data_IF_927391981723
#
_entry.id   IF_927391981723
#
_cell.length_a   1.000
_cell.length_b   1.000
_cell.length_c   1.000
_cell.angle_alpha   90.00
_cell.angle_beta   90.00
_cell.angle_gamma   90.00
#
_symmetry.space_group_name_H-M   'P 1'
#
loop_
_entity.id
_entity.type
_entity.pdbx_description
1 polymer ?
#
# COMPACT_ATOMS: atom_id res chain seq x y z
N UNK A 1 -4.81 -18.83 -10.84
CA UNK A 1 -4.39 -18.61 -12.23
C UNK A 1 -4.53 -20.30 -12.57
N UNK A 2 -5.22 -20.36 -13.62
CA UNK A 2 -5.30 -21.43 -14.43
C UNK A 2 -4.89 -21.37 -15.97
N UNK A 3 -3.42 -22.39 -16.06
CA UNK A 3 -3.02 -22.15 -17.05
C UNK A 3 -2.84 -23.19 -17.71
N UNK A 4 -2.83 -23.88 -19.27
CA UNK A 4 -2.73 -25.19 -20.25
C UNK A 4 -2.07 -24.45 -21.28
N UNK A 5 -1.05 -25.55 -21.63
CA UNK A 5 -0.55 -25.57 -22.85
C UNK A 5 -0.58 -24.59 -23.74
N UNK A 6 0.31 -23.49 -23.06
CA UNK A 6 0.17 -21.29 -23.51
C UNK A 6 -0.74 -20.88 -23.40
N UNK A 7 -1.77 -21.46 -22.91
CA UNK A 7 -2.86 -20.36 -22.37
C UNK A 7 -3.52 -20.42 -20.99
N UNK A 8 -3.68 -19.03 -20.86
CA UNK A 8 -4.04 -18.63 -18.89
C UNK A 8 -5.28 -18.10 -19.08
N UNK A 9 -6.00 -18.67 -17.91
CA UNK A 9 -7.30 -17.75 -17.58
C UNK A 9 -6.69 -17.57 -16.05
N UNK A 10 -7.36 -16.21 -15.79
CA UNK A 10 -7.12 -15.05 -14.72
C UNK A 10 -8.47 -15.10 -14.15
N UNK A 11 -8.72 -15.37 -13.23
CA UNK A 11 -10.12 -14.78 -13.15
C UNK A 11 -10.07 -13.85 -11.27
N UNK A 12 -11.02 -13.42 -11.31
CA UNK A 12 -10.13 -12.02 -10.17
C UNK A 12 -12.42 -11.78 -9.89
N UNK A 13 -12.27 -12.58 -8.27
CA UNK A 13 -13.64 -12.62 -7.54
C UNK A 13 -13.50 -11.35 -6.79
N UNK A 14 -14.81 -10.84 -6.37
CA UNK A 14 -15.71 -10.45 -5.63
C UNK A 14 -16.42 -11.21 -4.39
N UNK A 15 -15.67 -11.14 -3.29
CA UNK A 15 -15.97 -11.88 -2.48
C UNK A 15 -16.57 -11.02 -1.46
N UNK A 16 -18.02 -10.96 -1.11
CA UNK A 16 -18.23 -9.77 0.02
C UNK A 16 -18.62 -10.39 1.29
N UNK A 17 -17.80 -10.24 2.58
CA UNK A 17 -17.75 -10.71 3.58
C UNK A 17 -18.87 -10.33 4.62
N UNK A 18 -20.11 -10.56 5.01
CA UNK A 18 -20.89 -10.15 5.29
C UNK A 18 -20.35 -9.75 7.08
N UNK A 19 -21.19 -8.61 7.59
CA UNK A 19 -20.49 -7.93 8.83
C UNK A 19 -18.98 -7.71 9.11
N UNK A 20 -18.06 -8.21 8.44
CA UNK A 20 -16.78 -7.96 8.55
C UNK A 20 -16.20 -9.44 8.97
N UNK A 21 -17.04 -10.20 9.25
CA UNK A 21 -16.42 -11.57 9.58
C UNK A 21 -15.59 -12.50 8.84
N UNK A 22 -14.86 -12.73 8.72
CA UNK A 22 -13.51 -13.44 8.06
C UNK A 22 -13.73 -14.99 8.58
N UNK A 23 -14.19 -15.29 9.31
CA UNK A 23 -14.32 -16.42 10.25
C UNK A 23 -15.46 -17.19 9.89
N UNK A 24 -16.19 -16.82 8.95
CA UNK A 24 -17.72 -17.07 8.10
C UNK A 24 -17.34 -18.45 7.27
N UNK A 25 -17.67 -19.43 7.79
CA UNK A 25 -17.07 -20.76 6.78
C UNK A 25 -17.25 -20.34 5.02
N UNK A 26 -18.26 -19.60 4.53
CA UNK A 26 -18.36 -19.53 3.18
C UNK A 26 -17.14 -18.61 2.54
N UNK A 27 -16.38 -17.22 3.24
CA UNK A 27 -15.19 -17.04 2.50
C UNK A 27 -14.28 -18.07 2.85
N UNK A 28 -14.00 -18.35 4.22
CA UNK A 28 -13.16 -19.32 4.19
C UNK A 28 -12.58 -20.50 3.81
N UNK A 29 -13.82 -21.16 2.76
CA UNK A 29 -13.71 -22.23 2.02
C UNK A 29 -13.38 -21.59 1.05
N UNK A 30 -13.50 -20.42 0.17
CA UNK A 30 -12.92 -19.72 -1.17
C UNK A 30 -11.70 -19.39 -1.10
N UNK A 31 -10.88 -19.00 -0.01
CA UNK A 31 -10.03 -18.48 0.55
C UNK A 31 -9.28 -19.89 -0.05
N UNK A 32 -9.31 -20.78 0.39
CA UNK A 32 -8.55 -21.38 0.06
C UNK A 32 -8.05 -22.78 -1.13
N UNK A 33 -8.94 -21.90 -1.69
CA UNK A 33 -8.52 -22.04 -3.45
C UNK A 33 -7.99 -20.66 -4.16
N UNK A 34 -7.69 -19.27 -3.53
CA UNK A 34 -7.23 -18.15 -4.24
C UNK A 34 -5.44 -18.86 -3.99
N UNK A 35 -5.14 -18.19 -5.37
CA UNK A 35 -3.51 -17.85 -5.14
C UNK A 35 -3.41 -16.17 -4.80
N UNK A 36 -4.16 -15.38 -4.62
CA UNK A 36 -3.85 -14.12 -3.76
C UNK A 36 -5.33 -13.74 -3.38
N UNK A 37 -5.15 -13.28 -2.35
CA UNK A 37 -6.18 -11.98 -1.35
C UNK A 37 -5.88 -10.79 -1.57
N UNK A 38 -7.09 -9.92 -2.02
CA UNK A 38 -6.72 -8.76 -2.29
C UNK A 38 -8.11 -8.21 -0.97
N UNK A 39 -7.38 -8.02 0.22
CA UNK A 39 -8.40 -7.88 1.14
C UNK A 39 -8.71 -6.28 1.10
N UNK A 40 -10.50 -5.14 1.03
CA UNK A 40 -10.45 -4.27 1.51
C UNK A 40 -10.56 -3.87 2.80
N UNK A 41 -10.02 -2.90 3.14
CA UNK A 41 -10.38 -2.55 4.47
C UNK A 41 -11.05 -1.36 4.93
N UNK A 42 -12.25 -1.10 5.52
CA UNK A 42 -12.99 0.04 5.84
C UNK A 42 -12.13 1.22 6.51
N UNK A 43 -11.40 1.06 7.17
CA UNK A 43 -10.11 1.47 8.01
C UNK A 43 -9.38 2.26 7.23
N UNK A 44 -8.86 1.63 6.34
CA UNK A 44 -7.52 2.47 5.11
C UNK A 44 -9.02 3.38 4.01
N UNK A 45 -10.28 3.14 3.82
CA UNK A 45 -11.03 3.92 3.53
C UNK A 45 -11.38 5.50 3.66
N UNK A 46 -11.40 5.15 5.02
CA UNK A 46 -11.41 6.31 6.24
C UNK A 46 -10.15 7.00 6.36
N UNK A 47 -9.43 6.92 5.65
CA UNK A 47 -8.26 8.00 5.83
C UNK A 47 -8.25 8.19 4.87
N UNK A 48 -8.86 8.41 3.63
CA UNK A 48 -9.06 8.54 2.34
C UNK A 48 -8.14 7.73 0.86
N UNK A 49 -7.60 6.84 1.57
CA UNK A 49 -6.60 6.10 0.73
C UNK A 49 -7.35 5.28 -0.42
N UNK A 50 -7.26 5.09 -1.16
CA UNK A 50 -7.94 5.01 -2.33
C UNK A 50 -6.87 3.98 -3.63
N UNK A 51 -6.93 2.72 -3.84
CA UNK A 51 -7.81 1.38 -3.57
C UNK A 51 -8.06 1.37 -2.06
N UNK A 52 -8.51 1.05 -1.18
CA UNK A 52 -8.45 0.42 0.35
C UNK A 52 -8.06 -0.74 0.76
N UNK A 53 -6.76 -1.14 -0.06
CA UNK A 53 -6.26 -1.91 0.21
C UNK A 53 -5.40 -2.36 1.39
N UNK A 54 -5.42 -3.64 2.27
CA UNK A 54 -4.96 -3.86 3.28
C UNK A 54 -3.63 -4.72 2.81
N UNK A 55 -2.65 -3.92 3.45
CA UNK A 55 -1.58 -4.39 3.10
C UNK A 55 -0.70 -5.64 3.53
N UNK A 56 -1.33 -5.77 4.79
CA UNK A 56 -0.79 -6.71 5.61
C UNK A 56 -2.22 -7.72 5.86
N UNK A 57 -3.22 -7.57 5.52
CA UNK A 57 -3.57 -9.08 5.33
C UNK A 57 -4.70 -9.02 3.82
N UNK A 58 -3.68 -8.70 3.39
CA UNK A 58 -3.62 -9.56 1.13
C UNK A 58 -2.43 -9.70 1.20
N UNK A 59 -2.48 -11.18 0.43
CA UNK A 59 -1.70 -11.50 0.55
C UNK A 59 -1.60 -12.79 -1.23
N UNK A 60 -0.28 -12.85 -1.36
CA UNK A 60 0.09 -13.69 -2.17
C UNK A 60 1.39 -14.85 -2.33
N UNK A 61 0.55 -15.72 -3.46
CA UNK A 61 1.32 -17.09 -3.42
C UNK A 61 2.85 -16.80 -3.57
N UNK A 62 2.59 -16.02 -5.12
CA UNK A 62 3.28 -15.52 -5.83
C UNK A 62 4.52 -14.46 -5.29
N UNK A 63 4.67 -14.03 -4.30
CA UNK A 63 5.29 -13.17 -3.28
C UNK A 63 6.51 -13.96 -3.23
N UNK A 64 7.26 -14.39 -3.92
CA UNK A 64 8.76 -15.55 -3.43
C UNK A 64 9.52 -15.07 -4.32
N UNK A 65 11.25 -15.21 -3.87
CA UNK A 65 12.13 -14.50 -4.79
C UNK A 65 12.43 -15.34 -5.88
N UNK A 66 11.75 -16.65 -6.26
CA UNK A 66 12.07 -17.23 -7.42
C UNK A 66 11.10 -16.42 -8.44
N UNK A 67 9.96 -16.19 -8.20
CA UNK A 67 8.66 -15.66 -8.76
C UNK A 67 9.27 -14.30 -9.64
N UNK A 68 9.04 -13.38 -8.39
CA UNK A 68 9.07 -11.99 -8.89
C UNK A 68 10.91 -11.18 -8.45
N UNK A 69 11.76 -12.32 -8.42
CA UNK A 69 12.78 -12.09 -8.39
C UNK A 69 13.41 -11.28 -6.82
N UNK A 70 14.40 -11.21 -6.44
CA UNK A 70 15.21 -11.13 -4.40
C UNK A 70 14.54 -9.64 -4.85
N UNK A 71 15.23 -8.48 -5.47
CA UNK A 71 14.80 -7.30 -5.54
C UNK A 71 13.50 -6.78 -4.96
N UNK A 72 12.19 -7.28 -6.19
CA UNK A 72 10.91 -6.97 -5.37
C UNK A 72 10.23 -7.53 -4.14
N UNK A 73 11.13 -8.91 -4.19
CA UNK A 73 10.69 -10.04 -2.91
C UNK A 73 11.06 -9.28 -1.35
N UNK A 74 12.41 -8.28 -1.77
CA UNK A 74 12.75 -8.06 -0.46
C UNK A 74 12.38 -6.10 -0.21
N UNK A 75 12.20 -5.50 -1.22
CA UNK A 75 11.07 -4.47 -1.06
C UNK A 75 9.48 -4.35 -0.67
N UNK A 76 8.95 -5.54 -1.05
CA UNK A 76 7.82 -6.10 -0.60
C UNK A 76 7.62 -6.28 1.13
N UNK A 77 8.58 -7.16 1.16
CA UNK A 77 8.88 -7.70 2.58
C UNK A 77 9.29 -6.46 3.64
N UNK A 78 10.44 -5.19 3.07
CA UNK A 78 10.51 -4.31 3.81
C UNK A 78 9.64 -3.48 4.26
N UNK A 79 8.35 -3.01 3.34
CA UNK A 79 7.12 -2.58 3.20
C UNK A 79 6.61 -2.84 4.37
N UNK A 80 6.09 -4.24 4.27
CA UNK A 80 5.25 -5.17 5.24
C UNK A 80 6.24 -4.74 6.73
N UNK A 81 7.38 -4.88 6.82
CA UNK A 81 8.08 -4.98 8.18
C UNK A 81 7.93 -3.76 8.63
N UNK A 82 8.00 -2.21 8.01
CA UNK A 82 8.05 -0.81 8.31
C UNK A 82 6.14 -1.24 8.97
N UNK A 83 5.31 -1.20 7.79
CA UNK A 83 3.90 -1.33 8.30
C UNK A 83 3.27 -2.09 9.76
N UNK A 84 3.70 -3.18 9.97
CA UNK A 84 3.43 -3.66 10.66
C UNK A 84 4.40 -2.97 12.23
N UNK A 85 5.18 -2.50 11.76
CA UNK A 85 6.22 -2.11 13.08
C UNK A 85 5.00 -0.72 13.58
N UNK A 86 4.90 0.34 12.28
CA UNK A 86 4.26 1.19 12.73
C UNK A 86 2.40 0.76 13.28
N UNK A 87 1.74 -0.15 13.22
CA UNK A 87 0.59 -0.89 13.76
C UNK A 87 0.89 -1.26 15.69
N UNK A 88 2.08 -1.87 15.65
CA UNK A 88 2.31 -2.04 17.27
C UNK A 88 3.09 -0.69 17.94
N UNK A 89 3.40 0.35 16.93
CA UNK A 89 3.50 1.65 17.57
C UNK A 89 2.37 2.52 17.68
N UNK A 90 0.95 1.86 16.82
CA UNK A 90 -0.45 2.90 16.68
C UNK A 90 -0.84 2.70 18.29
N UNK A 91 -0.61 2.10 19.07
CA UNK A 91 -1.25 1.45 20.56
C UNK A 91 -0.72 2.75 21.62
N UNK A 92 0.64 2.39 21.32
CA UNK A 92 1.53 3.42 22.29
C UNK A 92 1.34 4.77 21.82
N UNK A 93 0.95 5.00 20.98
CA UNK A 93 0.99 6.56 20.18
C UNK A 93 -0.22 6.68 20.81
N UNK A 94 -1.29 6.44 20.82
CA UNK A 94 -2.85 6.13 21.08
C UNK A 94 -3.14 6.83 22.60
N UNK A 95 -2.06 5.75 23.30
CA UNK A 95 -1.98 6.33 25.34
C UNK A 95 -0.72 7.58 25.63
N UNK A 96 0.33 7.09 25.06
CA UNK A 96 1.54 7.95 25.20
C UNK A 96 1.56 9.16 24.78
N UNK A 97 1.39 9.40 23.49
CA UNK A 97 1.54 10.33 22.27
C UNK A 97 2.66 10.23 21.18
N UNK A 98 2.82 10.90 19.97
CA UNK A 98 4.17 10.64 19.15
C UNK A 98 5.50 10.99 19.59
N UNK A 99 5.10 12.08 20.82
CA UNK A 99 6.30 12.59 21.46
C UNK A 99 7.43 11.82 22.65
N UNK A 100 6.71 10.45 23.37
CA UNK A 100 7.20 10.11 23.87
C UNK A 100 7.83 8.59 23.02
N UNK A 101 8.12 8.40 21.90
CA UNK A 101 8.63 7.45 20.94
C UNK A 101 10.16 7.95 21.15
N UNK A 102 11.23 6.74 20.99
CA UNK A 102 12.66 6.99 20.13
C UNK A 102 12.96 7.50 19.06
N UNK A 103 13.73 8.63 18.76
CA UNK A 103 13.80 8.86 17.53
C UNK A 103 14.07 7.98 15.80
N UNK A 104 14.34 6.83 16.37
CA UNK A 104 14.58 5.51 15.47
C UNK A 104 12.74 5.13 15.23
N UNK A 105 11.91 5.52 16.53
CA UNK A 105 10.47 5.03 16.13
C UNK A 105 9.77 6.04 15.45
N UNK A 106 10.20 7.28 16.05
CA UNK A 106 9.58 8.49 15.18
C UNK A 106 9.71 8.25 13.93
N UNK A 107 11.09 8.20 13.19
CA UNK A 107 11.57 7.76 11.91
C UNK A 107 10.92 6.75 11.47
N UNK A 108 10.43 5.41 11.73
CA UNK A 108 9.62 4.50 11.65
C UNK A 108 8.05 5.03 11.32
N UNK A 109 7.52 5.39 12.25
CA UNK A 109 6.39 6.40 12.02
C UNK A 109 6.11 7.00 10.78
N UNK A 110 7.07 8.03 11.08
CA UNK A 110 7.03 8.82 9.81
C UNK A 110 7.14 8.21 8.40
N UNK A 111 8.04 7.39 7.78
CA UNK A 111 8.19 6.38 6.40
C UNK A 111 6.86 5.50 6.52
N UNK A 112 6.19 5.29 7.60
CA UNK A 112 5.10 4.02 7.80
C UNK A 112 3.77 5.02 7.03
N UNK A 113 4.00 6.26 7.42
CA UNK A 113 2.52 7.03 7.19
C UNK A 113 2.60 7.72 5.64
N UNK A 114 4.25 7.39 5.09
CA UNK A 114 4.10 8.21 3.64
C UNK A 114 4.30 6.83 2.99
N UNK A 115 4.35 5.59 3.12
CA UNK A 115 4.48 4.14 2.60
C UNK A 115 2.46 3.87 2.18
N UNK A 116 1.86 4.50 3.58
CA UNK A 116 0.46 3.87 3.95
C UNK A 116 -0.22 4.99 2.84
N UNK A 117 -0.05 6.24 2.66
CA UNK A 117 -0.60 7.31 1.37
C UNK A 117 -0.16 6.81 0.23
N UNK A 118 1.37 6.27 0.01
CA UNK A 118 1.24 5.91 -1.25
C UNK A 118 1.36 4.51 -2.00
N UNK A 119 0.91 4.06 -1.28
CA UNK A 119 -0.52 3.37 -1.55
C UNK A 119 -1.73 3.14 -2.08
N UNK A 120 -1.80 4.30 -2.36
CA UNK A 120 -3.20 5.26 -2.83
C UNK A 120 -2.74 5.69 -4.01
N UNK A 121 -3.39 5.43 -5.34
CA UNK A 121 -3.16 5.67 -7.17
C UNK A 121 -4.65 6.17 -7.09
N UNK A 122 -4.89 7.31 -8.19
CA UNK A 122 -5.83 8.20 -8.90
C UNK A 122 -6.65 6.98 -9.93
N UNK A 123 -7.70 6.34 -10.33
CA UNK A 123 -8.16 5.64 -10.89
C UNK A 123 -8.75 6.10 -12.11
N UNK A 124 -8.29 6.00 -13.25
CA UNK A 124 -8.57 6.40 -14.81
C UNK A 124 -10.51 6.15 -14.50
N UNK A 125 -10.62 5.39 -13.91
CA UNK A 125 -12.41 5.41 -13.99
C UNK A 125 -13.26 6.25 -13.04
N UNK A 126 -12.60 6.52 -11.76
CA UNK A 126 -12.40 6.98 -10.78
C UNK A 126 -12.91 8.83 -11.07
N UNK A 127 -12.10 8.88 -12.49
CA UNK A 127 -11.21 10.50 -12.74
C UNK A 127 -12.66 11.49 -13.12
N UNK A 128 -13.58 10.50 -13.06
CA UNK A 128 -15.11 11.43 -13.97
C UNK A 128 -15.88 12.13 -12.77
N UNK A 129 -15.06 11.00 -10.81
CA UNK A 129 -15.47 11.57 -9.95
C UNK A 129 -14.72 12.47 -8.79
N UNK A 130 -13.38 12.64 -9.17
CA UNK A 130 -12.59 12.75 -8.54
C UNK A 130 -12.34 13.87 -9.25
N UNK A 131 -12.05 14.20 -10.79
CA UNK A 131 -11.67 15.26 -11.25
C UNK A 131 -9.76 15.36 -11.32
N UNK A 132 -9.45 13.87 -10.44
CA UNK A 132 -7.98 13.59 -10.57
C UNK A 132 -7.70 13.06 -11.85
N UNK A 133 -7.12 13.27 -12.78
CA UNK A 133 -6.08 12.13 -13.57
C UNK A 133 -5.59 11.11 -13.50
N UNK A 134 -6.23 9.71 -13.87
CA UNK A 134 -5.67 7.95 -13.63
C UNK A 134 -4.42 8.11 -13.91
N UNK A 135 -3.68 7.22 -13.18
CA UNK A 135 -2.76 6.72 -13.75
C UNK A 135 -2.13 5.13 -13.64
N UNK A 136 -1.42 4.88 -14.73
CA UNK A 136 -0.69 3.80 -14.67
C UNK A 136 0.77 3.59 -14.72
N UNK A 137 0.98 2.82 -13.36
CA UNK A 137 2.39 3.00 -12.70
C UNK A 137 2.83 1.53 -13.00
N UNK A 138 3.72 1.06 -14.17
CA UNK A 138 4.88 -0.06 -14.27
C UNK A 138 5.30 -0.56 -12.97
N UNK A 139 5.42 -1.75 -12.92
CA UNK A 139 5.60 -2.57 -11.46
C UNK A 139 7.32 -2.18 -11.20
N UNK A 140 8.10 -2.13 -12.08
CA UNK A 140 9.59 -1.82 -12.41
C UNK A 140 9.77 -0.42 -11.26
N UNK A 141 8.73 0.54 -11.97
CA UNK A 141 8.97 1.79 -11.39
C UNK A 141 7.91 1.91 -9.66
N UNK A 142 7.00 0.61 -9.43
CA UNK A 142 6.98 0.36 -8.41
C UNK A 142 7.68 0.10 -7.35
N UNK A 143 8.47 -0.66 -7.55
CA UNK A 143 9.77 -1.21 -6.94
C UNK A 143 10.61 -0.36 -6.78
N UNK A 144 10.77 0.80 -7.74
CA UNK A 144 12.30 1.53 -7.00
C UNK A 144 11.72 2.65 -6.33
N UNK A 145 10.04 3.35 -6.66
CA UNK A 145 9.84 4.12 -5.71
C UNK A 145 9.76 3.74 -4.10
N UNK A 146 8.86 2.42 -4.22
CA UNK A 146 8.93 2.07 -2.78
C UNK A 146 10.18 1.89 -2.19
N UNK A 147 11.35 1.15 -2.82
CA UNK A 147 12.71 0.87 -2.29
C UNK A 147 13.61 2.16 -2.09
N UNK A 148 13.19 3.30 -2.76
CA UNK A 148 13.35 4.74 -2.30
C UNK A 148 12.85 5.61 -0.57
N UNK A 149 11.62 4.86 -0.82
CA UNK A 149 10.93 5.18 0.28
C UNK A 149 11.61 4.29 1.55
N UNK A 150 11.83 2.88 1.31
CA UNK A 150 12.40 2.39 2.29
C UNK A 150 13.65 2.70 2.82
N UNK A 151 14.57 3.05 1.91
CA UNK A 151 15.92 3.41 2.32
C UNK A 151 16.15 4.56 3.06
N UNK A 152 15.04 5.38 2.93
CA UNK A 152 15.47 6.68 3.02
C UNK A 152 15.63 8.05 2.36
N UNK A 153 15.28 7.91 1.40
CA UNK A 153 15.65 8.47 0.08
C UNK A 153 14.90 10.07 0.24
N UNK A 154 13.56 9.92 0.60
CA UNK A 154 12.21 10.69 0.90
C UNK A 154 12.35 11.33 2.04
N UNK A 155 12.46 11.27 3.08
CA UNK A 155 12.44 11.42 4.47
C UNK A 155 12.26 13.25 4.79
N UNK A 156 12.62 13.99 4.00
CA UNK A 156 12.44 15.14 3.68
C UNK A 156 11.25 15.42 3.21
N UNK A 157 10.44 14.73 2.45
CA UNK A 157 9.43 14.95 1.34
C UNK A 157 8.26 15.30 2.37
N UNK A 158 7.22 16.08 2.88
CA UNK A 158 6.01 15.91 3.65
C UNK A 158 4.72 14.80 2.98
N UNK A 159 4.78 14.35 3.93
CA UNK A 159 3.66 12.97 4.18
C UNK A 159 2.21 13.43 2.98
N UNK A 160 1.94 14.63 2.80
CA UNK A 160 0.82 14.69 1.93
C UNK A 160 0.84 14.79 0.35
N UNK A 161 2.40 14.90 -0.17
CA UNK A 161 3.22 14.68 -1.28
C UNK A 161 2.31 13.37 -1.64
N UNK A 162 2.69 12.16 -0.99
CA UNK A 162 2.49 10.70 -1.26
C UNK A 162 1.16 10.14 -1.59
N UNK A 163 0.04 11.39 -1.45
CA UNK A 163 -1.53 11.05 -1.41
C UNK A 163 -1.97 10.93 -2.95
N UNK A 164 -2.51 10.19 -3.95
CA UNK A 164 -3.04 9.98 -4.78
C UNK A 164 -1.98 10.67 -6.20
N UNK A 165 -0.77 9.85 -6.20
CA UNK A 165 -0.13 9.88 -7.13
C UNK A 165 0.91 8.25 -7.61
N UNK A 166 0.89 8.84 -8.20
CA UNK A 166 1.85 7.20 -9.14
C UNK A 166 3.07 7.10 -8.52
N UNK A 167 4.22 7.91 -9.12
CA UNK A 167 5.15 7.33 -9.00
C UNK A 167 6.27 8.46 -8.38
N UNK A 168 7.40 8.49 -8.45
CA UNK A 168 8.59 9.01 -7.32
C UNK A 168 8.63 10.27 -7.98
N UNK A 169 8.43 10.77 -8.97
CA UNK A 169 8.63 11.74 -9.88
C UNK A 169 7.17 13.16 -9.57
N UNK A 170 6.23 12.34 -9.12
CA UNK A 170 4.82 13.24 -8.83
C UNK A 170 4.70 13.44 -7.60
N UNK A 171 5.58 12.31 -6.92
CA UNK A 171 6.16 12.55 -5.05
C UNK A 171 7.02 14.42 -5.05
N UNK A 172 7.58 13.92 -6.01
CA UNK A 172 8.52 15.15 -5.77
C UNK A 172 7.56 16.32 -6.29
N UNK A 173 7.22 16.31 -7.43
CA UNK A 173 6.58 17.46 -8.33
C UNK A 173 5.46 18.06 -7.12
N UNK A 174 4.57 17.35 -6.59
CA UNK A 174 3.66 17.47 -5.84
C UNK A 174 3.89 18.49 -4.16
N UNK A 175 5.53 17.75 -4.09
CA UNK A 175 5.98 18.08 -2.59
C UNK A 175 6.41 19.94 -3.16
N UNK A 176 6.71 20.20 -4.06
CA UNK A 176 7.41 21.37 -4.71
C UNK A 176 6.05 22.32 -4.58
N UNK A 177 5.29 22.11 -5.56
CA UNK A 177 3.99 22.75 -5.18
C UNK A 177 2.98 22.79 -3.90
N UNK A 178 3.88 22.17 -3.04
CA UNK A 178 2.96 22.19 -1.15
C UNK A 178 3.95 23.19 -1.12
N UNK A 179 5.06 23.01 -0.89
CA UNK A 179 5.98 24.21 -0.35
C UNK A 179 6.06 25.88 -1.21
N UNK A 180 6.18 25.63 -2.14
CA UNK A 180 5.51 26.74 -3.35
C UNK A 180 4.14 27.80 -3.03
N UNK A 181 2.80 26.90 -2.35
CA UNK A 181 1.86 26.96 -2.05
C UNK A 181 1.69 27.98 -0.16
N UNK A 182 2.78 27.37 0.35
CA UNK A 182 2.85 27.41 1.56
C UNK A 182 3.69 28.48 2.16
N UNK A 183 4.27 29.50 0.91
CA UNK A 183 5.52 30.51 0.74
C UNK A 183 4.55 31.77 0.45
#
# INVERSE_FOLDING_TARGET
ITSTRGRSITSLQAVYVPADDYTDPAPFTTFTFLDATTELSRQIASLGIYPAVDPLASTSTILSPEVVGERHYNVARRVQEILQRYKELQDIIAILGLDELSEEDRQTVSRARKVQRFLSQPFYVAEVFTGVKGEYVPTAETVESFEAIVKGELDDVPEQAFLNVGNIEQVQAKAKALQESAS
#
